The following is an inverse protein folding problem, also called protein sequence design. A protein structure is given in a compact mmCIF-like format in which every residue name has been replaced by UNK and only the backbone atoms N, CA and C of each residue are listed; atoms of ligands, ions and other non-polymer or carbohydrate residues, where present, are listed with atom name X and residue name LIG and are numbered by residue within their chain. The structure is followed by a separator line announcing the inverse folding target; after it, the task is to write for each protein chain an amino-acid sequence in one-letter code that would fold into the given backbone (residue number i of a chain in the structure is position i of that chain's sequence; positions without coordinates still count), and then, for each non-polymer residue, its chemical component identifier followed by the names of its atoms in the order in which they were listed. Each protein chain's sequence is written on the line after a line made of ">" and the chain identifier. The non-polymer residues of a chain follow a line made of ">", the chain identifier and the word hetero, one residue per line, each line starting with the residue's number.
data_IF_064815346137
#
_entry.id   IF_064815346137
#
_cell.length_a   1.000
_cell.length_b   1.000
_cell.length_c   1.000
_cell.angle_alpha   90.00
_cell.angle_beta   90.00
_cell.angle_gamma   90.00
#
_symmetry.space_group_name_H-M   'P 1'
#
loop_
_entity.id
_entity.type
_entity.pdbx_description
1 polymer ?
#
# COMPACT_ATOMS: atom_id res chain seq x y z
N UNK A 1 18.48 -12.67 -20.64
CA UNK A 1 17.24 -13.88 -20.19
C UNK A 1 17.23 -14.49 -22.00
N UNK A 2 17.59 -13.44 -22.86
CA UNK A 2 17.43 -14.19 -24.53
C UNK A 2 19.34 -14.84 -25.33
N UNK A 3 20.13 -14.44 -24.10
CA UNK A 3 21.33 -14.92 -24.35
C UNK A 3 21.70 -16.42 -24.34
N UNK A 4 20.96 -16.92 -23.25
CA UNK A 4 20.94 -18.31 -22.32
C UNK A 4 20.35 -19.17 -23.60
N UNK A 5 18.98 -18.95 -24.41
CA UNK A 5 17.97 -19.68 -24.88
C UNK A 5 19.10 -19.64 -26.37
N UNK A 6 19.80 -18.99 -26.73
CA UNK A 6 20.38 -19.26 -28.09
C UNK A 6 21.40 -20.24 -27.55
N UNK A 7 21.97 -19.91 -26.70
CA UNK A 7 23.52 -21.02 -26.09
C UNK A 7 22.72 -22.64 -26.14
N UNK A 8 21.72 -23.03 -25.59
CA UNK A 8 20.88 -23.95 -25.66
C UNK A 8 20.67 -24.53 -26.93
N UNK A 9 20.09 -23.48 -27.61
CA UNK A 9 20.15 -24.00 -29.22
C UNK A 9 21.18 -24.70 -30.03
N UNK A 10 22.20 -23.86 -29.58
CA UNK A 10 23.66 -24.80 -30.43
C UNK A 10 23.88 -25.86 -29.94
N UNK A 11 23.85 -26.02 -28.95
CA UNK A 11 24.57 -27.30 -28.00
C UNK A 11 23.23 -28.59 -28.78
N UNK A 12 21.61 -28.29 -28.79
CA UNK A 12 21.04 -29.04 -28.92
C UNK A 12 21.43 -29.24 -30.74
N UNK A 13 21.93 -28.42 -31.64
CA UNK A 13 22.25 -28.72 -33.13
C UNK A 13 23.43 -29.86 -33.54
N UNK A 14 24.31 -29.56 -32.34
CA UNK A 14 25.85 -30.37 -32.43
C UNK A 14 25.41 -31.87 -32.16
N UNK A 15 24.56 -32.56 -31.76
CA UNK A 15 24.27 -33.74 -31.31
C UNK A 15 23.65 -34.79 -32.08
N UNK A 16 23.00 -34.34 -33.35
CA UNK A 16 22.52 -34.89 -34.25
C UNK A 16 23.04 -35.04 -35.83
N UNK A 17 23.91 -34.58 -36.12
CA UNK A 17 25.06 -34.79 -37.35
C UNK A 17 26.16 -35.68 -36.98
N UNK A 18 25.93 -36.82 -37.08
CA UNK A 18 26.83 -38.09 -37.03
C UNK A 18 26.31 -39.13 -37.54
N UNK A 19 26.13 -39.32 -39.16
CA UNK A 19 25.71 -40.82 -39.72
C UNK A 19 26.21 -40.68 -41.19
N UNK A 20 27.32 -40.85 -41.33
CA UNK A 20 27.78 -41.70 -42.66
C UNK A 20 27.31 -42.53 -43.84
N UNK A 21 26.52 -41.52 -44.41
CA UNK A 21 26.05 -42.75 -45.67
C UNK A 21 27.23 -42.78 -46.57
N UNK A 22 27.23 -44.24 -46.88
CA UNK A 22 28.31 -45.13 -47.86
C UNK A 22 27.81 -45.32 -49.39
N UNK A 23 28.78 -43.90 -49.48
CA UNK A 23 28.67 -43.97 -51.11
C UNK A 23 29.27 -45.53 -52.30
N UNK A 24 28.54 -45.73 -52.65
CA UNK A 24 28.83 -46.94 -54.01
C UNK A 24 30.12 -46.79 -54.96
N UNK A 25 31.03 -47.09 -54.99
CA UNK A 25 32.00 -47.04 -55.96
C UNK A 25 32.33 -48.42 -56.58
N UNK A 26 32.03 -48.60 -57.73
CA UNK A 26 32.07 -49.87 -58.56
C UNK A 26 33.53 -49.51 -59.14
N UNK A 27 34.48 -50.44 -59.18
CA UNK A 27 35.20 -51.34 -60.23
C UNK A 27 36.34 -52.01 -60.54
N UNK A 28 36.05 -53.26 -60.79
CA UNK A 28 37.10 -53.71 -61.81
C UNK A 28 38.25 -54.72 -60.84
N UNK A 29 38.20 -55.89 -60.93
CA UNK A 29 39.14 -57.02 -61.68
C UNK A 29 40.13 -58.06 -60.76
N UNK A 30 39.73 -58.80 -60.60
CA UNK A 30 40.32 -60.70 -60.61
C UNK A 30 41.52 -60.49 -59.56
N UNK A 31 41.31 -62.01 -59.21
CA UNK A 31 42.46 -62.76 -58.51
C UNK A 31 42.23 -63.70 -57.46
N UNK A 32 41.94 -64.76 -57.20
CA UNK A 32 41.94 -66.05 -56.47
C UNK A 32 41.33 -65.69 -55.23
N UNK A 33 40.43 -66.89 -55.29
CA UNK A 33 39.88 -67.67 -54.06
C UNK A 33 40.90 -67.50 -52.67
N UNK A 34 40.06 -67.06 -51.85
CA UNK A 34 40.32 -68.14 -50.17
C UNK A 34 38.92 -68.36 -49.82
N UNK A 35 37.75 -69.25 -49.83
CA UNK A 35 36.47 -69.24 -49.00
C UNK A 35 36.95 -69.30 -47.69
N UNK A 36 36.87 -68.65 -46.56
CA UNK A 36 36.82 -68.22 -45.53
C UNK A 36 35.37 -68.24 -45.22
N UNK A 37 34.84 -69.27 -44.18
CA UNK A 37 33.45 -69.65 -43.80
C UNK A 37 33.41 -68.98 -43.00
N UNK A 38 31.86 -68.05 -43.30
CA UNK A 38 31.24 -67.18 -42.14
C UNK A 38 30.37 -67.90 -41.22
N UNK A 39 30.91 -67.76 -40.15
CA UNK A 39 30.34 -68.36 -39.36
C UNK A 39 29.56 -67.48 -38.79
N UNK A 40 27.84 -67.89 -39.66
CA UNK A 40 26.74 -67.05 -39.07
C UNK A 40 26.16 -67.40 -37.54
N UNK A 41 26.74 -66.95 -36.61
CA UNK A 41 26.11 -67.28 -35.21
C UNK A 41 24.60 -66.66 -35.31
N UNK A 42 23.38 -68.09 -35.55
CA UNK A 42 22.35 -67.51 -35.29
C UNK A 42 22.11 -67.40 -33.86
N UNK A 43 21.41 -66.23 -33.46
CA UNK A 43 21.31 -65.83 -31.92
C UNK A 43 20.40 -67.41 -31.30
N UNK A 44 20.76 -67.65 -30.27
CA UNK A 44 19.73 -68.85 -29.64
C UNK A 44 17.95 -68.09 -29.82
N UNK A 45 16.91 -69.04 -29.66
CA UNK A 45 15.93 -68.49 -29.62
C UNK A 45 16.12 -68.62 -28.20
N UNK A 46 15.57 -66.97 -27.76
CA UNK A 46 14.91 -67.24 -26.45
C UNK A 46 13.68 -67.46 -26.05
N UNK A 47 13.58 -68.46 -25.32
CA UNK A 47 12.49 -69.02 -24.64
C UNK A 47 11.50 -68.28 -24.35
N UNK A 48 10.21 -68.00 -24.96
CA UNK A 48 9.07 -67.34 -24.23
C UNK A 48 9.06 -67.56 -23.02
N UNK A 49 9.25 -68.67 -22.48
CA UNK A 49 9.13 -68.59 -20.87
C UNK A 49 10.23 -68.14 -20.24
N UNK A 50 11.12 -67.88 -20.65
CA UNK A 50 12.38 -66.65 -20.10
C UNK A 50 12.12 -65.45 -19.97
N UNK A 51 11.19 -64.73 -21.18
CA UNK A 51 10.76 -63.47 -21.54
C UNK A 51 9.71 -63.64 -20.78
N UNK A 52 8.86 -64.26 -20.29
CA UNK A 52 7.45 -64.16 -19.22
C UNK A 52 8.37 -64.18 -18.16
N UNK A 53 9.02 -64.90 -17.33
CA UNK A 53 9.35 -65.00 -16.24
C UNK A 53 10.64 -63.32 -15.93
N UNK A 54 11.20 -63.01 -16.65
CA UNK A 54 11.60 -61.92 -16.99
C UNK A 54 10.50 -60.53 -16.25
N UNK A 55 9.90 -60.52 -17.42
CA UNK A 55 8.35 -60.07 -17.51
C UNK A 55 7.89 -59.93 -16.20
N UNK A 56 7.58 -61.08 -15.86
CA UNK A 56 7.22 -61.24 -14.17
C UNK A 56 7.74 -60.94 -12.80
N UNK A 57 9.17 -60.90 -13.22
CA UNK A 57 9.80 -60.24 -12.24
C UNK A 57 10.51 -58.88 -12.13
N UNK A 58 9.92 -57.87 -13.35
CA UNK A 58 10.47 -56.60 -13.64
C UNK A 58 8.76 -56.22 -12.47
N UNK A 59 7.94 -56.65 -12.99
CA UNK A 59 6.22 -56.15 -12.51
C UNK A 59 6.22 -56.69 -11.33
N UNK A 60 6.82 -57.64 -10.58
CA UNK A 60 7.10 -58.21 -9.12
C UNK A 60 7.65 -56.89 -8.04
N UNK A 61 8.82 -56.79 -8.88
CA UNK A 61 9.80 -55.54 -8.42
C UNK A 61 9.14 -54.26 -8.97
N UNK A 62 8.73 -53.58 -9.36
CA UNK A 62 7.64 -52.49 -9.68
C UNK A 62 6.68 -52.62 -8.71
N UNK A 63 5.57 -53.51 -8.52
CA UNK A 63 4.50 -53.43 -7.58
C UNK A 63 5.88 -53.61 -5.74
N UNK A 64 6.80 -54.44 -5.58
CA UNK A 64 7.23 -54.14 -4.51
C UNK A 64 7.67 -52.25 -4.04
N UNK A 65 8.23 -51.55 -5.50
CA UNK A 65 8.84 -50.44 -5.39
C UNK A 65 7.52 -49.44 -5.07
N UNK A 66 6.91 -50.16 -5.67
CA UNK A 66 5.78 -49.06 -5.45
C UNK A 66 4.49 -49.04 -4.19
N UNK A 67 4.98 -49.93 -3.45
CA UNK A 67 4.19 -50.63 -2.34
C UNK A 67 5.61 -49.94 -1.01
N UNK A 68 6.85 -49.84 -1.68
CA UNK A 68 7.77 -48.85 -0.47
C UNK A 68 7.58 -47.87 -0.64
N UNK A 69 7.24 -47.23 -1.92
CA UNK A 69 7.17 -45.72 -1.96
C UNK A 69 5.87 -45.02 -1.27
N UNK A 70 4.85 -45.86 -1.37
CA UNK A 70 3.42 -45.31 -0.86
C UNK A 70 3.68 -45.35 0.66
N UNK A 71 4.03 -46.51 1.19
CA UNK A 71 4.16 -46.62 2.33
C UNK A 71 5.08 -45.86 2.99
N UNK A 72 5.92 -45.52 2.37
CA UNK A 72 7.01 -44.04 2.85
C UNK A 72 6.27 -42.66 2.97
N UNK A 73 5.33 -43.06 2.01
CA UNK A 73 4.71 -41.60 1.60
C UNK A 73 3.47 -41.04 2.74
N UNK A 74 3.20 -42.38 3.16
CA UNK A 74 2.08 -42.25 4.00
C UNK A 74 2.76 -42.04 5.38
N UNK A 75 3.83 -42.85 5.69
CA UNK A 75 4.63 -42.67 7.05
C UNK A 75 5.21 -41.12 6.84
N UNK A 76 5.93 -40.72 5.67
CA UNK A 76 6.73 -38.96 5.81
C UNK A 76 5.44 -38.00 5.85
N UNK A 77 4.25 -38.55 5.49
CA UNK A 77 2.58 -37.46 5.07
C UNK A 77 2.75 -36.36 6.41
N UNK A 78 2.39 -37.29 7.78
CA UNK A 78 2.33 -36.89 8.88
C UNK A 78 3.39 -35.87 9.65
N UNK A 79 4.53 -36.27 9.34
CA UNK A 79 5.57 -35.48 9.57
C UNK A 79 6.28 -34.38 8.98
N UNK A 80 5.76 -34.04 7.39
CA UNK A 80 5.12 -33.32 6.35
C UNK A 80 4.50 -32.27 6.65
N UNK A 81 3.72 -32.71 7.23
CA UNK A 81 2.13 -32.06 7.50
C UNK A 81 2.35 -31.30 9.01
N UNK A 82 3.44 -31.91 9.92
CA UNK A 82 3.69 -31.31 11.15
C UNK A 82 5.26 -30.40 10.64
N UNK A 83 5.69 -30.49 10.19
CA UNK A 83 6.95 -29.79 10.09
C UNK A 83 7.09 -28.53 8.79
N UNK A 84 5.84 -28.86 8.20
CA UNK A 84 5.66 -27.68 6.64
C UNK A 84 4.34 -27.11 6.65
N UNK A 85 3.47 -27.56 7.90
CA UNK A 85 2.43 -26.48 8.48
C UNK A 85 2.96 -25.59 9.26
N UNK A 86 3.15 -24.46 8.74
CA UNK A 86 3.48 -23.53 9.17
C UNK A 86 2.05 -23.00 10.21
N UNK A 87 1.53 -23.58 11.69
CA UNK A 87 0.11 -23.36 12.11
C UNK A 87 -0.20 -22.04 11.35
N UNK A 88 -1.32 -21.88 11.12
CA UNK A 88 -2.47 -20.44 10.37
C UNK A 88 -1.74 -19.81 11.96
N UNK A 89 -1.24 -18.45 12.38
CA UNK A 89 -1.10 -17.77 12.99
C UNK A 89 -2.64 -17.09 12.73
N UNK A 90 -3.30 -17.71 14.20
CA UNK A 90 -4.64 -16.93 14.39
C UNK A 90 -4.50 -15.03 14.24
N UNK A 91 -4.56 -14.83 13.05
CA UNK A 91 -4.78 -13.39 13.18
C UNK A 91 -5.77 -12.79 13.61
N UNK A 92 -5.79 -12.44 14.89
CA UNK A 92 -6.81 -11.39 15.90
C UNK A 92 -6.49 -10.63 14.94
N UNK A 93 -7.30 -10.08 14.23
CA UNK A 93 -8.15 -8.72 14.04
C UNK A 93 -8.63 -7.71 15.07
N UNK A 94 -7.89 -6.47 15.19
CA UNK A 94 -8.12 -5.63 16.29
C UNK A 94 -9.65 -5.55 16.42
N UNK A 95 -10.78 -5.68 17.03
CA UNK A 95 -12.07 -4.92 17.17
C UNK A 95 -11.75 -3.36 16.66
N UNK A 96 -12.19 -2.96 15.55
CA UNK A 96 -12.55 -1.69 15.39
C UNK A 96 -13.58 -1.34 16.16
N UNK A 97 -13.27 -0.40 17.18
CA UNK A 97 -14.49 -0.20 18.04
C UNK A 97 -15.98 0.79 17.08
N UNK A 98 -16.93 -0.42 17.02
CA UNK A 98 -18.57 -0.16 17.13
C UNK A 98 -18.64 0.27 15.71
N UNK A 99 -18.07 0.04 14.56
CA UNK A 99 -19.29 -0.22 13.04
C UNK A 99 -19.33 -1.20 12.44
N UNK A 100 -18.74 -2.39 13.31
CA UNK A 100 -19.00 -3.51 12.36
C UNK A 100 -20.20 -4.34 12.63
N UNK A 101 -21.42 -3.57 13.10
CA UNK A 101 -23.04 -4.35 13.21
C UNK A 101 -23.37 -4.13 12.02
N UNK A 102 -23.09 -3.12 10.89
CA UNK A 102 -23.88 -3.09 9.12
C UNK A 102 -23.04 -4.09 8.28
N UNK A 103 -22.18 -4.54 8.22
CA UNK A 103 -21.48 -5.45 7.27
C UNK A 103 -21.89 -7.16 7.12
N UNK A 104 -23.32 -7.44 8.52
CA UNK A 104 -23.28 -9.10 8.47
C UNK A 104 -24.99 -9.23 7.63
N UNK A 105 -25.53 -8.03 7.39
CA UNK A 105 -27.13 -8.14 7.27
C UNK A 105 -26.97 -8.27 5.53
N UNK A 106 -26.09 -8.42 4.43
CA UNK A 106 -26.30 -8.08 3.12
C UNK A 106 -25.69 -9.20 2.75
N UNK A 107 -25.30 -10.31 3.56
CA UNK A 107 -24.72 -12.26 2.55
C UNK A 107 -25.74 -12.65 2.05
N UNK A 108 -26.93 -12.55 2.59
CA UNK A 108 -28.17 -13.58 2.32
C UNK A 108 -28.85 -13.43 1.43
N UNK A 109 -29.04 -12.17 0.47
CA UNK A 109 -30.15 -11.63 -0.79
C UNK A 109 -29.51 -11.71 -2.01
N UNK A 110 -28.55 -12.59 -2.41
CA UNK A 110 -27.52 -12.51 -3.12
C UNK A 110 -27.42 -13.66 -4.13
N UNK A 111 -28.50 -14.88 -4.11
CA UNK A 111 -28.44 -15.95 -4.46
C UNK A 111 -29.88 -16.16 -5.30
N UNK A 112 -30.29 -15.33 -6.40
CA UNK A 112 -30.93 -15.47 -7.72
C UNK A 112 -29.85 -15.58 -8.64
N UNK A 113 -30.19 -15.99 -9.61
CA UNK A 113 -29.56 -16.47 -11.36
C UNK A 113 -29.47 -15.26 -12.21
N UNK A 114 -28.06 -15.39 -11.03
CA UNK A 114 -26.96 -13.98 -12.49
C UNK A 114 -26.41 -14.34 -13.60
N UNK A 115 -27.41 -14.76 -14.78
CA UNK A 115 -26.60 -14.71 -16.00
C UNK A 115 -25.28 -14.07 -15.97
N UNK A 116 -24.21 -14.24 -15.51
CA UNK A 116 -22.58 -14.12 -15.69
C UNK A 116 -23.23 -12.62 -16.76
N UNK A 117 -22.59 -11.09 -16.44
CA UNK A 117 -22.78 -10.42 -17.00
C UNK A 117 -21.56 -10.61 -18.37
N UNK A 118 -22.55 -10.21 -19.32
CA UNK A 118 -21.48 -10.18 -20.92
C UNK A 118 -21.23 -8.83 -20.57
N UNK A 119 -19.59 -9.15 -20.77
CA UNK A 119 -18.45 -7.66 -20.49
C UNK A 119 -18.55 -7.33 -21.77
N UNK A 120 -19.39 -6.51 -22.15
CA UNK A 120 -19.56 -5.95 -23.66
C UNK A 120 -18.70 -4.24 -23.83
N UNK A 121 -18.56 -4.10 -24.93
CA UNK A 121 -18.40 -2.40 -25.15
C UNK A 121 -19.69 -1.19 -24.10
N UNK A 122 -20.26 -1.92 -24.23
CA UNK A 122 -21.50 -1.03 -23.66
C UNK A 122 -21.68 -1.31 -22.01
N UNK A 123 -21.41 -2.42 -21.46
CA UNK A 123 -20.99 -2.51 -19.94
C UNK A 123 -19.87 -1.65 -19.76
N UNK A 124 -18.66 -1.63 -20.80
CA UNK A 124 -17.80 -0.73 -19.89
C UNK A 124 -18.28 0.73 -19.83
N UNK A 125 -18.86 1.15 -20.67
CA UNK A 125 -18.90 2.59 -20.99
C UNK A 125 -20.23 2.96 -19.89
N UNK A 126 -21.44 2.24 -19.40
CA UNK A 126 -22.13 2.23 -18.50
C UNK A 126 -21.00 2.51 -17.09
N UNK A 127 -19.87 1.43 -16.92
CA UNK A 127 -19.24 1.56 -16.03
C UNK A 127 -18.43 2.98 -15.74
N UNK A 128 -18.16 3.56 -16.78
CA UNK A 128 -16.94 4.56 -17.36
C UNK A 128 -17.79 5.54 -16.73
N UNK A 129 -18.99 6.06 -17.38
CA UNK A 129 -20.20 7.44 -17.11
C UNK A 129 -20.34 7.08 -15.30
N UNK A 130 -20.81 6.24 -14.84
CA UNK A 130 -20.94 5.85 -13.75
C UNK A 130 -19.70 6.35 -12.85
N UNK A 131 -18.71 5.68 -13.03
CA UNK A 131 -17.49 6.44 -12.16
C UNK A 131 -17.04 7.86 -12.54
N UNK A 132 -17.34 8.71 -13.60
CA UNK A 132 -17.52 9.68 -14.40
C UNK A 132 -18.23 10.96 -13.20
N UNK A 133 -19.61 10.41 -13.47
CA UNK A 133 -20.88 10.69 -12.62
C UNK A 133 -20.45 11.22 -11.12
N UNK A 134 -19.70 10.02 -10.53
CA UNK A 134 -19.58 9.76 -8.84
C UNK A 134 -17.77 11.00 -8.93
N UNK A 135 -17.02 11.18 -9.62
CA UNK A 135 -15.86 12.00 -9.81
C UNK A 135 -16.47 13.23 -10.26
N UNK A 136 -17.21 13.99 -11.02
CA UNK A 136 -18.24 14.81 -10.72
C UNK A 136 -18.94 15.45 -9.67
N UNK A 137 -19.82 14.55 -9.22
CA UNK A 137 -20.52 14.47 -7.55
C UNK A 137 -19.39 15.04 -6.54
N UNK A 138 -18.53 13.83 -6.07
CA UNK A 138 -17.53 14.27 -5.48
C UNK A 138 -16.15 15.36 -5.51
N UNK A 139 -16.45 16.00 -7.04
CA UNK A 139 -15.27 16.83 -7.50
C UNK A 139 -16.27 18.30 -6.67
N UNK A 140 -17.05 18.12 -6.39
CA UNK A 140 -17.78 19.65 -5.43
C UNK A 140 -17.22 20.47 -4.01
N UNK A 141 -17.05 19.00 -3.57
CA UNK A 141 -16.23 19.56 -2.73
C UNK A 141 -14.66 19.31 -2.27
N UNK A 142 -13.78 19.17 -3.66
CA UNK A 142 -12.56 19.46 -4.14
C UNK A 142 -12.55 20.59 -4.53
N UNK A 143 -11.43 21.29 -3.76
CA UNK A 143 -10.98 22.62 -4.24
C UNK A 143 -9.26 22.52 -4.71
N UNK A 144 -8.93 23.55 -5.04
CA UNK A 144 -7.31 24.17 -5.22
C UNK A 144 -7.05 25.43 -4.47
N UNK A 145 -6.01 25.56 -3.78
CA UNK A 145 -5.69 26.22 -2.75
C UNK A 145 -4.50 26.65 -3.50
N UNK A 146 -4.11 28.29 -3.90
CA UNK A 146 -2.86 28.87 -4.48
C UNK A 146 -2.55 29.64 -3.36
N UNK A 147 -1.07 29.91 -3.40
CA UNK A 147 -0.69 31.03 -2.82
C UNK A 147 -0.45 32.22 -3.08
N UNK A 148 -1.25 33.30 -2.66
CA UNK A 148 -0.29 34.45 -3.26
C UNK A 148 0.64 36.12 -2.65
N UNK A 149 1.52 36.10 -3.04
CA UNK A 149 2.03 37.44 -2.50
C UNK A 149 1.96 38.87 -2.21
N UNK A 150 2.22 39.27 -0.85
CA UNK A 150 1.76 40.38 -0.91
C UNK A 150 2.03 41.60 -1.72
N UNK A 151 2.96 41.05 -2.28
CA UNK A 151 4.10 42.20 -3.22
C UNK A 151 2.92 43.04 -4.29
N UNK A 152 2.17 42.41 -4.83
CA UNK A 152 1.06 42.46 -5.87
C UNK A 152 1.68 42.17 -7.11
N UNK A 153 2.81 41.69 -7.72
CA UNK A 153 3.46 41.27 -8.35
C UNK A 153 2.57 40.30 -9.61
N UNK A 154 1.65 39.68 -8.81
CA UNK A 154 0.71 38.84 -9.47
C UNK A 154 0.20 39.64 -10.56
N UNK A 155 0.43 39.30 -11.48
CA UNK A 155 -0.35 39.83 -12.70
C UNK A 155 -1.89 40.14 -13.11
N UNK A 156 -2.00 41.50 -12.54
CA UNK A 156 -3.85 41.71 -12.78
C UNK A 156 -4.37 41.29 -14.01
N UNK A 157 -3.47 40.75 -15.22
CA UNK A 157 -3.24 41.18 -16.35
C UNK A 157 -4.18 39.52 -16.72
N UNK A 158 -4.59 38.44 -15.57
CA UNK A 158 -5.15 37.38 -16.14
C UNK A 158 -4.01 36.46 -16.84
N UNK A 159 -2.33 36.63 -16.66
CA UNK A 159 -2.10 35.62 -16.75
C UNK A 159 -1.63 34.82 -15.80
N UNK A 160 -2.44 34.07 -15.26
CA UNK A 160 -2.51 32.77 -14.10
C UNK A 160 -1.13 32.84 -14.41
N UNK A 161 -0.61 32.74 -12.69
CA UNK A 161 0.17 32.11 -11.82
C UNK A 161 0.22 30.56 -12.66
N UNK A 162 1.38 30.38 -13.44
CA UNK A 162 1.68 28.85 -14.06
C UNK A 162 1.99 27.82 -12.91
N UNK A 163 1.56 28.47 -11.76
CA UNK A 163 1.85 27.27 -10.52
C UNK A 163 0.47 26.98 -10.46
N UNK A 164 0.56 25.62 -10.14
CA UNK A 164 -0.43 24.85 -10.29
C UNK A 164 -0.92 24.80 -9.15
N UNK A 165 -2.32 24.99 -8.12
CA UNK A 165 -2.70 25.24 -6.99
C UNK A 165 -2.61 23.89 -5.81
N UNK A 166 -2.02 24.17 -5.07
CA UNK A 166 -2.62 22.45 -4.01
C UNK A 166 -4.08 21.94 -3.89
N UNK A 167 -4.31 20.66 -4.28
CA UNK A 167 -5.53 20.33 -3.75
C UNK A 167 -6.00 20.64 -2.36
N UNK A 168 -6.69 20.65 -1.57
CA UNK A 168 -7.58 20.81 -0.98
C UNK A 168 -9.38 20.35 -1.21
N UNK A 169 -9.85 19.78 0.28
CA UNK A 169 -11.07 19.58 0.14
C UNK A 169 -12.29 20.61 1.12
N UNK A 170 -13.33 21.05 1.30
CA UNK A 170 -14.03 21.24 1.90
C UNK A 170 -14.44 20.42 3.09
N UNK A 171 -13.93 20.54 3.81
CA UNK A 171 -13.80 19.20 5.11
C UNK A 171 -14.85 19.62 6.36
N UNK A 172 -15.22 20.80 6.54
CA UNK A 172 -16.40 21.23 6.95
C UNK A 172 -17.14 22.91 6.74
N UNK A 173 -18.50 23.01 7.10
CA UNK A 173 -18.84 23.93 7.10
C UNK A 173 -19.75 24.67 8.66
N UNK A 174 -19.27 25.19 9.41
CA UNK A 174 -19.45 25.70 10.80
C UNK A 174 -20.47 26.18 11.02
N UNK A 175 -20.98 26.87 9.47
CA UNK A 175 -22.26 27.90 9.59
C UNK A 175 -22.20 28.83 9.79
N UNK A 176 -20.49 29.20 9.97
CA UNK A 176 -20.04 30.88 9.61
C UNK A 176 -18.59 30.74 8.50
N UNK A 177 -18.02 30.17 8.32
CA UNK A 177 -17.25 29.61 7.71
C UNK A 177 -17.30 28.32 7.10
N UNK A 178 -16.38 28.28 5.54
CA UNK A 178 -15.96 27.04 5.16
C UNK A 178 -14.64 26.86 5.50
N UNK A 179 -14.58 25.34 5.90
CA UNK A 179 -12.88 24.85 6.84
C UNK A 179 -12.68 24.24 5.55
N UNK A 180 -11.55 24.34 4.76
CA UNK A 180 -10.79 23.58 4.01
C UNK A 180 -9.58 23.20 4.29
N UNK A 181 -8.99 21.91 4.21
CA UNK A 181 -8.06 21.33 4.31
C UNK A 181 -7.49 20.70 2.80
N UNK A 182 -6.11 20.99 3.15
CA UNK A 182 -4.98 21.01 2.22
C UNK A 182 -3.33 20.76 2.87
N UNK A 183 -2.81 20.34 1.92
CA UNK A 183 -0.80 20.22 2.40
C UNK A 183 -0.66 21.57 2.40
N UNK A 184 0.28 21.69 3.38
CA UNK A 184 0.60 23.04 4.25
C UNK A 184 2.30 23.50 2.88
N UNK A 185 2.70 22.90 2.48
CA UNK A 185 3.10 22.94 1.45
C UNK A 185 2.70 24.47 0.19
N UNK A 186 1.34 24.37 0.35
CA UNK A 186 1.15 25.75 -0.28
C UNK A 186 1.62 26.90 1.12
N UNK A 187 1.49 26.77 2.03
CA UNK A 187 2.26 27.94 3.01
C UNK A 187 3.79 28.38 3.03
N UNK A 188 4.43 27.33 2.01
CA UNK A 188 5.58 27.89 2.32
C UNK A 188 5.81 29.41 1.46
N UNK A 189 6.81 30.16 2.10
CA UNK A 189 6.64 31.50 1.81
C UNK A 189 5.51 32.68 1.13
N UNK A 190 4.44 31.76 1.66
CA UNK A 190 3.43 32.91 1.26
C UNK A 190 2.93 33.27 2.15
N UNK A 191 1.87 34.82 2.19
CA UNK A 191 0.86 35.59 3.28
C UNK A 191 -0.09 35.56 2.64
N UNK A 192 -0.86 35.50 1.88
CA UNK A 192 -1.83 35.51 1.41
C UNK A 192 -2.69 33.96 0.47
N UNK A 193 -3.65 33.82 0.53
CA UNK A 193 -4.26 32.22 0.24
C UNK A 193 -5.70 32.94 -0.73
N UNK A 194 -5.67 32.17 -1.52
CA UNK A 194 -6.84 32.02 -2.61
C UNK A 194 -7.18 30.80 -2.64
N UNK A 195 -8.85 30.85 -2.39
CA UNK A 195 -9.03 29.14 -3.32
C UNK A 195 -10.39 28.99 -4.22
N UNK A 196 -9.40 28.21 -5.36
CA UNK A 196 -10.48 28.02 -6.42
C UNK A 196 -11.70 27.21 -6.18
N UNK A 197 -13.00 27.11 -6.03
CA UNK A 197 -13.97 26.38 -5.85
C UNK A 197 -14.27 25.14 -6.90
N UNK A 198 -15.07 24.31 -6.57
CA UNK A 198 -15.66 23.99 -7.94
C UNK A 198 -16.24 24.35 -9.07
N UNK A 199 -16.74 25.06 -8.72
CA UNK A 199 -17.21 26.43 -10.27
C UNK A 199 -16.38 27.13 -10.97
N UNK A 200 -15.55 27.16 -10.08
CA UNK A 200 -14.54 28.19 -10.69
C UNK A 200 -14.26 29.50 -10.31
N UNK A 201 -15.17 29.72 -8.90
CA UNK A 201 -15.40 30.90 -8.29
C UNK A 201 -14.24 31.15 -7.49
N UNK A 202 -13.73 32.21 -7.13
CA UNK A 202 -12.06 32.49 -6.38
C UNK A 202 -12.63 33.47 -5.24
N UNK A 203 -12.11 32.34 -3.89
CA UNK A 203 -12.34 33.49 -2.65
C UNK A 203 -11.15 33.08 -1.91
N UNK A 204 -10.87 34.83 -1.57
CA UNK A 204 -9.84 34.61 -0.44
C UNK A 204 -10.15 34.07 0.93
N UNK A 205 -9.17 33.55 1.28
CA UNK A 205 -8.67 32.44 2.23
C UNK A 205 -8.08 33.00 3.54
N UNK A 206 -8.24 32.55 4.69
CA UNK A 206 -7.46 33.00 5.93
C UNK A 206 -6.87 31.40 6.39
N UNK A 207 -5.24 31.37 6.04
CA UNK A 207 -4.72 30.41 7.29
C UNK A 207 -5.05 30.16 8.91
N UNK A 208 -5.92 29.14 9.23
CA UNK A 208 -6.78 29.04 10.52
C UNK A 208 -5.84 28.39 11.56
N UNK A 209 -5.14 26.95 10.87
CA UNK A 209 -4.14 26.24 11.71
C UNK A 209 -2.95 25.76 10.96
N UNK A 210 -1.62 25.59 11.23
CA UNK A 210 -1.08 24.72 10.45
C UNK A 210 -0.39 23.75 11.24
N UNK A 211 -0.27 21.80 10.57
CA UNK A 211 0.84 21.54 11.52
C UNK A 211 1.99 20.72 10.22
N UNK A 212 3.03 21.51 11.06
CA UNK A 212 4.13 20.68 10.53
C UNK A 212 5.00 19.64 9.95
N UNK A 213 4.59 18.78 10.94
CA UNK A 213 4.06 17.42 11.36
C UNK A 213 3.49 16.57 10.18
N UNK A 214 2.82 16.85 10.25
CA UNK A 214 1.32 15.88 9.14
C UNK A 214 1.72 16.65 8.64
N UNK A 215 1.98 18.08 7.92
CA UNK A 215 2.24 18.30 6.42
C UNK A 215 0.74 18.86 6.23
N UNK A 216 -0.01 19.41 7.15
CA UNK A 216 -1.22 19.86 6.95
C UNK A 216 -1.93 21.26 7.30
N UNK A 217 -2.76 21.93 6.76
CA UNK A 217 -2.76 23.06 6.70
C UNK A 217 -4.64 23.38 6.88
N UNK A 218 -4.80 24.56 7.52
CA UNK A 218 -6.47 24.70 7.53
C UNK A 218 -6.61 25.84 7.63
N UNK A 219 -7.65 26.20 6.16
CA UNK A 219 -7.92 27.29 6.01
C UNK A 219 -9.18 27.63 5.81
N UNK A 220 -9.35 29.18 6.24
CA UNK A 220 -11.17 29.49 5.78
C UNK A 220 -11.95 30.37 5.19
N UNK A 221 -12.52 30.21 4.42
CA UNK A 221 -13.33 31.08 4.13
C UNK A 221 -14.49 31.72 4.82
N UNK A 222 -15.10 33.13 4.69
CA UNK A 222 -16.04 33.77 5.43
C UNK A 222 -17.13 33.24 4.63
N UNK A 223 -18.29 32.40 5.12
CA UNK A 223 -19.59 32.10 4.18
C UNK A 223 -20.24 33.16 3.65
N UNK A 224 -20.37 34.39 3.81
CA UNK A 224 -20.95 35.94 3.45
C UNK A 224 -20.40 36.05 2.20
N UNK A 225 -19.11 35.40 1.70
CA UNK A 225 -18.10 36.24 0.68
C UNK A 225 -18.80 34.86 -0.63
N UNK A 226 -19.08 33.78 -0.22
CA UNK A 226 -19.02 33.23 -1.39
C UNK A 226 -20.83 33.40 -1.76
N UNK A 227 -20.72 33.26 -3.01
CA UNK A 227 -21.74 33.67 -3.91
C UNK A 227 -22.75 32.91 -3.54
N UNK A 228 -24.26 33.29 -3.89
CA UNK A 228 -25.11 32.14 -3.79
C UNK A 228 -25.59 31.34 -4.71
N UNK A 229 -25.14 31.33 -6.17
CA UNK A 229 -25.12 30.50 -6.73
C UNK A 229 -23.96 29.16 -7.01
N UNK A 230 -22.63 29.75 -6.21
CA UNK A 230 -21.77 29.05 -6.22
C UNK A 230 -22.07 27.68 -4.88
N UNK A 231 -23.38 28.17 -4.07
CA UNK A 231 -23.65 27.04 -2.60
C UNK A 231 -24.33 26.13 -3.38
N UNK A 232 -25.13 25.79 -4.55
CA UNK A 232 -25.45 24.67 -5.38
C UNK A 232 -24.91 23.92 -5.91
N UNK A 233 -23.50 24.45 -6.07
CA UNK A 233 -22.00 23.95 -7.40
C UNK A 233 -21.19 23.25 -6.10
N UNK A 234 -21.35 23.35 -4.91
CA UNK A 234 -19.81 23.13 -4.06
C UNK A 234 -20.94 22.19 -2.75
N UNK A 235 -20.30 21.23 -2.41
CA UNK A 235 -20.25 20.57 -1.08
C UNK A 235 -19.26 20.43 0.24
N UNK A 236 -19.52 19.87 1.24
CA UNK A 236 -18.64 19.42 2.10
C UNK A 236 -18.20 17.71 1.62
N UNK A 237 -17.16 17.78 1.56
CA UNK A 237 -16.33 16.57 1.35
C UNK A 237 -16.83 15.38 1.87
N UNK A 238 -17.12 14.15 1.77
CA UNK A 238 -17.92 13.00 2.76
C UNK A 238 -16.33 12.14 2.39
N UNK A 239 -16.08 11.49 4.22
CA UNK A 239 -14.93 11.17 4.68
C UNK A 239 -15.63 9.40 4.28
N UNK A 240 -14.24 8.98 3.95
CA UNK A 240 -14.53 7.44 3.62
C UNK A 240 -13.81 6.89 4.73
N UNK A 241 -14.06 5.24 4.83
CA UNK A 241 -13.34 4.59 5.78
C UNK A 241 -12.30 3.84 5.03
N UNK A 242 -10.67 4.34 4.83
CA UNK A 242 -9.89 3.89 4.58
C UNK A 242 -9.23 2.48 5.17
N UNK A 243 -9.71 1.71 6.58
CA UNK A 243 -9.51 0.92 6.91
C UNK A 243 -10.27 -0.53 5.99
N UNK A 244 -11.18 -0.45 5.31
CA UNK A 244 -11.71 -1.09 4.29
C UNK A 244 -11.19 -1.91 3.52
N UNK A 245 -10.25 -0.61 2.69
CA UNK A 245 -9.88 -0.56 1.19
C UNK A 245 -8.50 -1.42 1.27
N UNK A 246 -8.61 -2.84 0.04
CA UNK A 246 -7.78 -3.67 -0.33
C UNK A 246 -7.10 -3.54 -1.38
N UNK A 247 -5.72 -4.12 -1.54
CA UNK A 247 -5.54 -4.57 -3.24
C UNK A 247 -6.23 -4.64 -4.22
N UNK A 248 -6.27 -3.99 -5.20
CA UNK A 248 -7.44 -4.46 -6.22
C UNK A 248 -8.13 -3.39 -6.65
N UNK A 249 -8.78 -2.78 -5.33
CA UNK A 249 -10.32 -2.03 -5.20
C UNK A 249 -9.73 -1.02 -6.63
N UNK A 250 -10.84 -0.69 -7.57
CA UNK A 250 -11.25 0.92 -8.30
C UNK A 250 -11.05 1.73 -7.39
N UNK A 251 -10.09 2.74 -7.97
CA UNK A 251 -10.20 4.13 -7.19
C UNK A 251 -10.09 5.22 -8.01
N UNK A 252 -10.29 6.83 -7.77
CA UNK A 252 -10.48 7.78 -8.58
C UNK A 252 -9.50 8.94 -7.54
N UNK A 253 -8.74 8.95 -8.51
CA UNK A 253 -8.05 10.27 -8.29
C UNK A 253 -8.74 12.07 -8.51
N UNK A 254 -8.57 12.71 -7.64
CA UNK A 254 -8.87 14.44 -8.46
C UNK A 254 -7.77 15.44 -7.85
N UNK A 255 -7.89 16.00 -8.72
CA UNK A 255 -6.55 17.24 -8.12
C UNK A 255 -5.79 17.67 -9.38
N UNK A 256 -4.79 18.18 -8.76
CA UNK A 256 -3.48 18.89 -9.44
C UNK A 256 -2.69 17.32 -9.38
N UNK A 257 -3.44 16.42 -10.29
CA UNK A 257 -2.64 15.30 -10.49
C UNK A 257 -1.47 15.58 -11.59
N UNK A 258 -1.64 16.28 -12.81
CA UNK A 258 -0.96 16.07 -14.11
C UNK A 258 -0.58 17.33 -14.56
N UNK A 259 -0.16 18.10 -13.30
CA UNK A 259 0.40 19.61 -13.26
C UNK A 259 -0.49 20.62 -14.06
N UNK A 260 -2.27 20.27 -13.47
CA UNK A 260 -2.78 21.41 -13.41
C UNK A 260 -4.23 20.61 -12.70
N UNK A 261 -4.95 22.15 -12.29
CA UNK A 261 -6.04 21.55 -11.74
C UNK A 261 -7.37 20.69 -12.32
N UNK A 262 -8.04 20.11 -11.43
CA UNK A 262 -9.17 19.35 -12.10
C UNK A 262 -8.50 18.58 -13.01
N UNK A 263 -7.68 17.47 -12.47
CA UNK A 263 -6.99 16.43 -12.72
C UNK A 263 -7.66 15.13 -12.19
N UNK A 264 -8.15 14.45 -13.32
CA UNK A 264 -9.39 13.10 -13.21
C UNK A 264 -8.31 12.22 -13.49
N UNK A 265 -7.93 11.53 -12.54
CA UNK A 265 -7.26 9.65 -12.77
C UNK A 265 -7.83 8.62 -12.46
N UNK A 266 -8.36 7.45 -13.01
CA UNK A 266 -8.75 5.92 -12.65
C UNK A 266 -7.70 5.67 -12.58
N UNK A 267 -7.99 4.46 -11.58
CA UNK A 267 -7.09 3.39 -11.24
C UNK A 267 -7.30 2.12 -10.05
N UNK A 268 -6.44 1.62 -9.71
CA UNK A 268 -6.60 0.53 -8.83
C UNK A 268 -5.35 0.63 -7.56
N UNK A 269 -6.02 0.38 -6.53
CA UNK A 269 -4.81 -0.11 -5.16
C UNK A 269 -4.07 -0.73 -5.60
N UNK A 270 -2.47 -0.52 -5.70
CA UNK A 270 -1.76 -1.21 -5.97
C UNK A 270 -0.83 -1.49 -4.56
N UNK A 271 -0.96 -1.43 -3.15
CA UNK A 271 -0.44 -2.01 -2.05
C UNK A 271 -1.26 -1.24 -1.05
N UNK A 272 -1.30 -1.40 -0.03
CA UNK A 272 -1.59 -0.62 1.19
C UNK A 272 -0.79 -0.99 2.38
N UNK A 273 -0.27 -2.12 2.28
CA UNK A 273 1.50 -2.46 3.18
C UNK A 273 2.29 -1.22 3.81
N UNK A 274 2.42 -0.49 2.76
CA UNK A 274 3.49 0.54 3.21
C UNK A 274 2.37 1.33 4.41
N UNK A 275 3.35 2.70 5.32
CA UNK A 275 3.26 3.15 5.83
C UNK A 275 4.23 4.47 5.83
N UNK A 276 3.77 5.78 6.68
CA UNK A 276 4.74 6.81 6.61
C UNK A 276 5.17 6.83 7.82
N UNK A 277 5.61 7.35 8.94
CA UNK A 277 5.61 7.80 10.32
C UNK A 277 6.09 9.51 10.23
N UNK A 278 5.56 9.84 10.96
CA UNK A 278 5.70 11.14 11.17
C UNK A 278 5.76 11.52 12.99
N UNK A 279 6.55 12.76 12.98
CA UNK A 279 7.12 12.81 14.65
C UNK A 279 5.42 12.78 15.55
N UNK A 280 5.47 11.90 16.64
CA UNK A 280 4.45 11.19 16.97
C UNK A 280 3.13 10.76 16.36
N UNK A 281 3.22 10.16 15.16
CA UNK A 281 2.49 9.97 14.24
C UNK A 281 2.92 8.67 13.12
N UNK A 282 1.73 7.80 12.92
CA UNK A 282 1.94 6.55 11.60
C UNK A 282 0.80 6.58 10.69
N UNK A 283 0.98 6.72 9.64
CA UNK A 283 -0.18 6.77 8.48
C UNK A 283 -0.08 6.12 7.53
N UNK A 284 -0.90 5.13 7.57
CA UNK A 284 -0.44 4.08 6.01
C UNK A 284 -1.01 4.84 5.00
N UNK A 285 -0.41 4.26 4.18
CA UNK A 285 0.13 4.96 2.73
C UNK A 285 -0.88 4.00 1.47
N UNK A 286 -1.78 4.14 1.03
CA UNK A 286 -2.79 3.96 -0.10
C UNK A 286 -1.63 4.15 -1.60
N UNK A 287 -1.35 2.99 -1.79
CA UNK A 287 -0.54 3.22 -3.38
C UNK A 287 -1.26 2.51 -4.17
N UNK A 288 -1.40 3.55 -5.81
CA UNK A 288 -1.94 3.02 -6.83
C UNK A 288 -1.21 3.19 -7.87
N UNK A 289 -1.54 2.78 -8.99
CA UNK A 289 -0.99 2.82 -10.77
C UNK A 289 -1.53 4.12 -11.28
N UNK A 290 -1.82 4.69 -10.52
CA UNK A 290 -2.82 6.19 -10.92
C UNK A 290 -0.92 7.25 -11.01
N UNK A 291 -0.50 7.00 -12.30
CA UNK A 291 0.33 8.59 -12.60
C UNK A 291 0.09 10.12 -12.06
N UNK A 292 1.22 10.52 -11.31
CA UNK A 292 1.18 11.46 -10.36
C UNK A 292 2.61 12.32 -10.98
N UNK A 293 2.35 13.67 -11.54
CA UNK A 293 3.13 14.52 -11.50
C UNK A 293 4.18 14.94 -10.39
N UNK A 294 5.36 15.30 -10.51
CA UNK A 294 6.05 16.49 -9.99
C UNK A 294 5.43 17.36 -9.04
N UNK A 295 5.40 17.82 -8.01
CA UNK A 295 4.69 18.30 -7.07
C UNK A 295 2.76 18.18 -7.40
N UNK A 296 2.84 17.30 -7.99
CA UNK A 296 1.07 16.85 -7.76
C UNK A 296 0.82 16.79 -6.51
N UNK A 297 -0.48 16.79 -6.59
CA UNK A 297 -1.84 16.83 -5.24
C UNK A 297 -3.22 16.38 -5.65
N UNK A 298 -3.34 15.98 -4.28
CA UNK A 298 -4.70 15.11 -4.84
C UNK A 298 -5.51 14.68 -4.05
N UNK A 299 -6.83 14.08 -4.22
CA UNK A 299 -7.57 13.07 -3.31
C UNK A 299 -7.63 12.24 -4.02
N UNK A 300 -7.79 10.72 -3.01
CA UNK A 300 -8.36 9.76 -3.39
C UNK A 300 -9.46 8.99 -2.98
N UNK A 301 -10.78 8.83 -4.10
CA UNK A 301 -12.10 8.80 -3.32
C UNK A 301 -11.99 6.92 -3.90
N UNK A 302 -12.94 6.37 -3.05
CA UNK A 302 -14.07 5.00 -3.23
C UNK A 302 -14.89 5.10 -4.64
N UNK A 303 -15.16 4.30 -4.98
CA UNK A 303 -16.27 4.20 -5.75
C UNK A 303 -17.32 4.74 -5.43
N UNK A 304 -17.67 5.09 -4.21
CA UNK A 304 -19.35 5.70 -3.95
C UNK A 304 -18.84 7.52 -3.86
N UNK A 305 -17.70 8.17 -4.04
CA UNK A 305 -17.30 9.11 -4.00
C UNK A 305 -16.56 9.23 -3.07
N UNK A 306 -16.60 9.11 -1.62
CA UNK A 306 -16.08 8.84 -0.16
C UNK A 306 -14.68 9.20 -0.48
N UNK A 307 -14.01 10.20 0.11
CA UNK A 307 -12.01 10.46 0.42
C UNK A 307 -11.83 9.53 1.10
N UNK A 308 -11.08 8.73 0.40
CA UNK A 308 -10.13 7.67 1.12
C UNK A 308 -8.67 7.57 1.86
N UNK A 309 -8.55 8.84 1.02
CA UNK A 309 -7.33 9.55 1.36
C UNK A 309 -6.82 10.85 0.53
N UNK A 310 -5.33 11.46 0.97
CA UNK A 310 -5.05 12.71 0.70
C UNK A 310 -3.32 12.40 -0.06
N UNK A 311 -3.35 12.54 -1.32
CA UNK A 311 -2.37 12.71 -2.37
C UNK A 311 -1.39 13.63 -2.04
N UNK A 312 -0.29 13.07 -1.91
CA UNK A 312 0.63 13.61 -1.83
C UNK A 312 2.33 13.43 -2.41
N UNK A 313 2.98 13.98 -2.76
CA UNK A 313 3.99 13.67 -3.49
C UNK A 313 5.28 13.09 -2.43
N UNK A 314 6.45 12.59 -2.30
CA UNK A 314 7.33 12.08 -1.28
C UNK A 314 6.80 11.01 -0.37
N UNK A 315 5.52 10.51 -0.66
CA UNK A 315 5.63 9.54 0.35
C UNK A 315 5.34 7.94 -0.87
N UNK A 316 5.76 7.02 -0.31
CA UNK A 316 5.76 5.68 -0.65
C UNK A 316 7.00 4.85 -1.20
N UNK A 317 7.27 4.41 -1.44
CA UNK A 317 8.43 3.80 -1.89
C UNK A 317 9.64 4.40 -2.43
N UNK A 318 10.94 4.55 -1.89
CA UNK A 318 11.94 5.29 -2.49
C UNK A 318 12.80 3.98 -3.61
N UNK A 319 12.81 4.67 -5.11
CA UNK A 319 12.94 4.42 -6.36
C UNK A 319 14.72 3.74 -5.88
N UNK A 320 15.53 3.06 -6.25
CA UNK A 320 16.82 2.24 -6.14
C UNK A 320 17.46 3.40 -6.66
N UNK A 321 17.20 4.34 -7.64
CA UNK A 321 18.06 5.84 -7.93
C UNK A 321 17.89 6.74 -6.69
N UNK A 322 17.31 6.55 -5.64
CA UNK A 322 16.41 7.43 -4.74
C UNK A 322 15.40 8.95 -5.11
N UNK A 323 14.65 8.50 -6.46
CA UNK A 323 13.48 9.27 -7.54
C UNK A 323 12.47 8.55 -6.26
N UNK A 324 11.74 9.25 -6.29
CA UNK A 324 10.24 8.86 -5.53
C UNK A 324 8.96 8.61 -7.31
N UNK A 325 8.04 8.19 -6.03
CA UNK A 325 7.46 7.31 -7.03
C UNK A 325 6.93 8.44 -7.84
N UNK A 326 6.53 8.10 -9.22
CA UNK A 326 5.56 8.81 -10.25
C UNK A 326 4.32 8.55 -10.31
N UNK A 327 3.80 7.51 -9.03
CA UNK A 327 2.77 7.28 -9.12
C UNK A 327 1.45 7.84 -7.89
N UNK A 328 0.11 8.57 -7.69
CA UNK A 328 -0.30 9.02 -7.02
C UNK A 328 -0.38 8.06 -5.23
N UNK A 329 0.61 8.50 -4.17
CA UNK A 329 0.43 7.46 -3.37
C UNK A 329 -0.46 8.42 -2.12
N UNK A 330 -1.51 8.05 -1.32
CA UNK A 330 -2.07 8.69 -0.41
C UNK A 330 -2.42 8.44 0.95
N UNK A 331 -2.06 9.56 1.93
CA UNK A 331 -2.01 9.27 3.04
C UNK A 331 -3.64 8.80 3.58
N UNK A 332 -3.87 7.23 4.05
CA UNK A 332 -4.90 6.97 4.71
C UNK A 332 -5.77 7.89 5.35
N UNK A 333 -6.93 7.68 5.12
CA UNK A 333 -7.62 9.06 5.43
C UNK A 333 -8.30 9.14 7.05
N UNK A 334 -8.66 7.42 7.15
CA UNK A 334 -8.88 7.32 8.52
C UNK A 334 -7.97 7.35 10.00
N UNK A 335 -6.37 7.19 9.27
CA UNK A 335 -5.34 7.24 10.17
C UNK A 335 -5.21 8.81 10.80
N UNK A 336 -5.95 10.00 9.84
CA UNK A 336 -5.76 11.19 10.33
C UNK A 336 -6.93 11.84 10.70
N UNK A 337 -8.08 11.11 11.00
CA UNK A 337 -9.74 11.69 11.00
C UNK A 337 -9.44 12.41 12.76
N UNK A 338 -8.86 11.86 13.30
CA UNK A 338 -8.85 12.47 14.97
C UNK A 338 -7.85 13.84 14.56
N UNK A 339 -7.01 13.67 13.50
CA UNK A 339 -6.05 14.73 13.63
C UNK A 339 -6.60 16.31 13.28
N UNK A 340 -7.35 15.74 11.92
CA UNK A 340 -8.18 16.81 10.95
C UNK A 340 -9.34 17.14 11.76
N UNK A 341 -10.29 16.42 13.00
CA UNK A 341 -10.80 17.25 13.75
C UNK A 341 -10.34 18.38 14.58
N UNK A 342 -9.22 18.16 15.09
CA UNK A 342 -8.66 19.46 16.39
C UNK A 342 -8.25 20.00 15.50
N UNK A 343 -7.84 19.71 14.27
CA UNK A 343 -7.04 21.34 13.65
C UNK A 343 -8.52 22.21 12.97
N UNK A 344 -9.18 21.14 12.28
CA UNK A 344 -10.62 22.34 11.87
C UNK A 344 -11.30 22.84 13.19
N UNK A 345 -10.92 22.80 14.42
CA UNK A 345 -11.51 23.52 15.61
C UNK A 345 -10.51 24.18 15.59
N UNK A 346 -9.24 24.00 15.24
CA UNK A 346 -8.25 25.52 15.24
C UNK A 346 -7.21 24.68 16.41
N UNK A 347 -7.61 23.98 16.99
CA UNK A 347 -6.55 23.41 18.05
C UNK A 347 -5.17 23.00 17.10
N UNK A 348 -4.22 22.61 18.07
CA UNK A 348 -3.13 22.47 17.53
C UNK A 348 -2.47 20.69 18.09
N UNK A 349 -2.15 19.63 17.38
CA UNK A 349 -1.75 18.62 18.04
C UNK A 349 -0.63 18.48 18.51
N UNK A 350 -0.58 18.40 20.10
CA UNK A 350 0.50 18.33 20.79
C UNK A 350 1.78 17.32 20.28
N UNK A 351 2.81 17.92 20.11
CA UNK A 351 4.01 17.37 19.69
C UNK A 351 4.86 17.31 20.64
N UNK A 352 4.97 15.56 21.28
CA UNK A 352 6.49 15.59 22.04
C UNK A 352 7.59 14.95 21.29
N UNK A 353 7.62 14.86 19.62
CA UNK A 353 9.13 15.01 18.99
C UNK A 353 9.48 13.16 19.12
N UNK A 354 8.41 12.32 19.33
CA UNK A 354 8.88 10.87 19.19
C UNK A 354 8.50 10.11 17.89
N UNK A 355 9.44 9.11 17.08
CA UNK A 355 9.11 8.58 16.41
C UNK A 355 9.24 7.35 16.98
N UNK A 356 8.58 5.89 16.66
CA UNK A 356 8.66 5.09 17.15
C UNK A 356 7.71 3.27 16.15
N UNK A 357 8.15 2.54 16.87
CA UNK A 357 7.30 1.40 15.99
C UNK A 357 6.62 0.33 16.69
N UNK A 358 5.61 0.24 16.69
CA UNK A 358 5.02 -1.35 16.97
C UNK A 358 5.44 -2.84 17.52
N UNK A 359 6.02 -3.10 17.93
CA UNK A 359 6.67 -3.97 17.83
C UNK A 359 5.85 -5.23 18.39
N UNK A 360 5.70 -6.02 18.20
CA UNK A 360 4.90 -7.81 18.46
C UNK A 360 5.72 -8.40 18.92
N UNK A 361 5.64 -8.72 20.45
CA UNK A 361 6.90 -9.74 21.35
C UNK A 361 6.97 -11.36 20.43
N UNK A 362 7.73 -11.42 20.14
CA UNK A 362 7.86 -12.59 19.87
C UNK A 362 7.57 -13.91 20.83
N UNK A 363 6.41 -14.87 20.86
CA UNK A 363 6.76 -15.98 21.56
C UNK A 363 7.92 -16.58 22.09
N UNK A 364 8.30 -15.99 23.60
CA UNK A 364 9.49 -16.19 24.26
C UNK A 364 10.22 -15.20 24.76
N UNK A 365 10.00 -13.90 24.41
CA UNK A 365 10.37 -12.84 24.94
C UNK A 365 9.98 -12.42 26.69
N UNK A 366 10.90 -12.50 27.79
CA UNK A 366 10.94 -12.56 28.65
C UNK A 366 9.87 -11.70 29.44
N UNK A 367 9.41 -12.32 30.92
CA UNK A 367 8.70 -11.55 31.42
C UNK A 367 8.45 -10.04 32.03
N UNK A 368 7.26 -9.29 31.11
CA UNK A 368 7.03 -8.18 30.93
C UNK A 368 6.81 -7.50 29.32
N UNK A 369 6.54 -8.28 28.16
CA UNK A 369 5.79 -8.36 27.22
C UNK A 369 4.88 -8.47 27.27
N UNK A 370 3.90 -7.66 26.86
CA UNK A 370 2.16 -7.66 27.24
C UNK A 370 1.75 -7.46 25.35
N UNK A 371 2.51 -8.37 24.51
CA UNK A 371 1.89 -8.53 23.27
C UNK A 371 2.34 -7.54 22.35
N UNK A 372 1.92 -6.05 22.82
CA UNK A 372 2.65 -4.90 21.55
C UNK A 372 2.89 -4.12 22.36
N UNK A 373 4.13 -3.90 21.75
CA UNK A 373 4.83 -2.42 22.78
C UNK A 373 5.24 -1.76 21.39
N UNK A 374 4.97 -0.01 22.00
CA UNK A 374 5.78 0.58 21.23
C UNK A 374 6.86 1.47 21.41
N UNK A 375 8.07 1.05 20.62
CA UNK A 375 8.96 1.17 20.83
C UNK A 375 10.39 2.30 19.87
N UNK A 376 10.68 2.86 20.94
CA UNK A 376 11.06 4.59 20.43
C UNK A 376 12.12 4.30 18.90
N UNK A 377 12.33 4.66 18.04
CA UNK A 377 12.97 4.46 16.99
C UNK A 377 14.26 5.93 17.00
N UNK A 378 13.33 7.22 16.98
CA UNK A 378 14.43 8.16 17.28
C UNK A 378 13.68 9.42 18.09
N UNK A 379 13.91 10.44 18.27
CA UNK A 379 13.39 11.40 19.29
C UNK A 379 13.92 12.86 18.48
N UNK A 380 13.24 13.64 18.21
CA UNK A 380 13.63 14.94 17.64
C UNK A 380 13.98 15.88 18.56
N UNK A 381 15.31 16.87 18.09
CA UNK A 381 16.32 17.69 18.55
C UNK A 381 15.08 18.55 19.15
N UNK A 382 15.92 19.20 20.10
CA UNK A 382 15.59 20.16 20.85
C UNK A 382 13.61 20.13 21.01
N UNK A 383 13.22 18.66 21.13
CA UNK A 383 11.95 18.31 21.26
C UNK A 383 11.34 17.79 23.13
N UNK A 384 10.15 18.05 23.31
CA UNK A 384 9.79 17.84 24.64
C UNK A 384 10.43 16.58 25.23
N UNK A 385 9.86 15.79 24.39
CA UNK A 385 10.93 14.05 24.74
C UNK A 385 12.24 14.43 25.14
N UNK A 386 12.83 14.97 24.08
CA UNK A 386 14.31 15.25 24.41
C UNK A 386 14.71 15.83 25.73
N UNK A 387 13.89 16.94 26.02
CA UNK A 387 14.34 17.41 27.31
C UNK A 387 13.48 16.70 28.32
N UNK A 388 12.75 16.20 28.07
CA UNK A 388 12.52 15.27 29.11
C UNK A 388 13.55 13.24 29.45
N UNK A 389 14.34 13.76 28.34
CA UNK A 389 15.35 12.42 28.21
C UNK A 389 14.68 11.35 27.68
N UNK A 390 13.55 10.90 27.04
CA UNK A 390 13.46 9.86 26.18
C UNK A 390 14.70 10.09 24.98
N UNK A 391 14.69 8.27 24.76
CA UNK A 391 15.70 8.56 23.84
C UNK A 391 15.53 7.13 22.85
N UNK A 392 16.47 7.04 22.15
CA UNK A 392 16.10 5.89 21.13
C UNK A 392 16.42 4.84 21.71
N UNK A 393 15.36 3.56 21.70
CA UNK A 393 15.70 2.47 22.30
C UNK A 393 14.80 2.28 23.44
N UNK A 394 14.26 3.31 24.16
CA UNK A 394 13.16 2.89 25.16
C UNK A 394 11.85 2.35 24.54
N UNK A 395 11.14 1.79 25.09
CA UNK A 395 9.79 1.27 25.27
C UNK A 395 8.68 2.02 26.28
N UNK A 396 7.69 2.79 25.35
CA UNK A 396 6.74 3.77 26.25
C UNK A 396 5.57 2.29 26.92
N UNK A 397 5.21 2.36 27.98
CA UNK A 397 4.25 1.53 28.51
C UNK A 397 2.60 2.32 28.86
N UNK A 398 2.95 3.52 29.32
CA UNK A 398 1.94 4.43 30.12
C UNK A 398 2.73 5.92 29.51
N UNK A 399 1.27 6.43 29.37
CA UNK A 399 1.42 7.97 28.70
C UNK A 399 -0.28 8.73 30.10
N UNK A 400 0.19 9.26 30.70
CA UNK A 400 -0.55 10.04 31.45
C UNK A 400 -1.65 8.94 32.24
N UNK A 401 -1.03 7.69 33.03
CA UNK A 401 -1.38 6.77 33.31
C UNK A 401 -2.81 5.86 32.35
N UNK A 402 -2.06 5.76 31.31
CA UNK A 402 -2.99 5.29 30.06
C UNK A 402 -1.78 3.92 29.78
N UNK A 403 -2.21 2.71 29.36
CA UNK A 403 -1.48 2.17 29.02
C UNK A 403 -1.41 2.03 27.62
N UNK A 404 -0.04 2.16 27.24
CA UNK A 404 0.26 1.95 25.43
C UNK A 404 0.39 0.29 25.20
N UNK A 405 -0.25 0.02 24.56
CA UNK A 405 0.05 -1.32 23.87
C UNK A 405 0.44 -1.06 22.18
N UNK A 406 1.11 -0.08 21.58
CA UNK A 406 1.55 0.16 20.41
C UNK A 406 0.89 2.07 20.10
N UNK A 407 1.37 2.14 18.88
CA UNK A 407 1.16 3.46 18.44
C UNK A 407 -0.31 4.33 18.58
N UNK A 408 -1.54 3.17 18.17
CA UNK A 408 -3.20 4.07 18.21
C UNK A 408 -3.11 4.69 19.68
N UNK A 409 -3.40 3.44 20.46
CA UNK A 409 -3.17 3.51 22.29
C UNK A 409 -2.33 5.18 22.63
N UNK A 410 -0.80 4.99 22.15
CA UNK A 410 -0.29 6.40 22.51
C UNK A 410 -0.84 7.75 21.39
N UNK A 411 -1.00 7.56 20.18
CA UNK A 411 -2.07 8.83 19.49
C UNK A 411 -3.33 9.19 20.32
N UNK A 412 -4.33 8.08 20.87
CA UNK A 412 -5.27 8.22 21.61
C UNK A 412 -5.10 9.18 23.08
N UNK A 413 -3.94 8.73 23.38
CA UNK A 413 -3.18 9.26 24.98
C UNK A 413 -2.94 10.50 24.73
N UNK A 414 -2.03 10.78 23.11
CA UNK A 414 -1.82 12.38 23.48
C UNK A 414 -2.95 13.32 22.68
N UNK A 415 -4.01 12.52 21.88
CA UNK A 415 -5.04 13.35 21.64
C UNK A 415 -5.83 13.88 23.00
N UNK A 416 -6.23 13.25 24.34
CA UNK A 416 -6.19 14.16 25.34
C UNK A 416 -6.14 15.17 25.78
N UNK A 417 -3.96 15.05 26.22
CA UNK A 417 -3.88 15.71 26.65
C UNK A 417 -3.77 16.99 26.38
N UNK A 418 -3.46 17.82 27.05
CA UNK A 418 -4.15 19.24 26.97
C UNK A 418 -2.63 20.49 26.84
N UNK A 419 -2.54 21.32 26.35
CA UNK A 419 -0.93 22.11 25.92
C UNK A 419 -0.85 22.86 27.15
N UNK A 420 0.41 22.97 27.34
CA UNK A 420 1.00 23.47 28.63
C UNK A 420 0.67 22.88 29.99
N UNK A 421 -0.13 21.30 30.08
CA UNK A 421 0.07 20.69 31.16
C UNK A 421 1.27 19.80 31.10
N UNK A 422 1.53 18.84 32.58
CA UNK A 422 2.67 18.52 32.74
C UNK A 422 2.05 16.70 32.37
N UNK A 423 2.83 16.04 31.57
CA UNK A 423 2.50 15.05 31.53
C UNK A 423 3.18 13.69 31.75
N UNK A 424 2.71 12.62 32.17
CA UNK A 424 3.44 11.43 32.96
C UNK A 424 3.90 10.68 31.99
N UNK A 425 4.96 9.76 31.58
CA UNK A 425 5.27 8.78 30.58
C UNK A 425 6.06 7.81 31.39
N UNK A 426 5.92 6.75 31.47
CA UNK A 426 6.52 5.77 32.16
C UNK A 426 7.11 5.26 30.99
N UNK A 427 7.82 4.02 31.08
CA UNK A 427 8.62 3.26 30.15
C UNK A 427 9.52 2.31 30.79
N UNK A 428 10.25 1.49 29.96
CA UNK A 428 11.56 0.62 30.11
C UNK A 428 12.52 0.93 29.02
N UNK A 429 13.91 1.34 29.57
CA UNK A 429 14.56 1.38 28.95
C UNK A 429 15.68 0.02 28.94
N UNK A 430 16.57 0.08 28.00
CA UNK A 430 17.79 -1.80 27.68
C UNK A 430 18.89 -0.89 28.43
N UNK A 431 19.51 -1.96 29.59
CA UNK A 431 20.53 -1.52 30.37
C UNK A 431 21.34 -2.73 30.31
N UNK A 432 22.63 -2.54 30.73
CA UNK A 432 23.31 -3.46 30.74
C UNK A 432 22.80 -4.89 31.12
N UNK A 433 22.09 -4.94 31.91
CA UNK A 433 21.72 -5.99 33.11
C UNK A 433 20.19 -6.56 32.67
N UNK A 434 19.40 -5.44 31.91
CA UNK A 434 18.03 -5.65 30.85
C UNK A 434 17.42 -4.83 31.33
N UNK A 435 16.26 -4.73 31.23
CA UNK A 435 15.44 -3.50 30.78
C UNK A 435 15.05 -2.66 32.45
N UNK A 436 14.65 -1.80 32.78
CA UNK A 436 15.30 -0.62 33.60
C UNK A 436 13.90 0.10 33.46
N UNK A 437 13.42 0.65 34.79
CA UNK A 437 12.00 1.35 34.34
C UNK A 437 12.12 2.45 34.50
N UNK A 438 11.71 3.24 33.65
CA UNK A 438 11.78 4.60 33.62
C UNK A 438 10.83 5.77 33.73
N UNK A 439 10.47 7.40 34.14
CA UNK A 439 9.81 8.01 33.84
C UNK A 439 10.47 9.15 33.77
N UNK A 440 9.15 9.77 33.06
CA UNK A 440 9.71 11.26 32.15
C UNK A 440 8.58 11.92 32.79
N UNK A 441 8.49 13.20 32.74
CA UNK A 441 7.58 14.77 33.18
C UNK A 441 7.63 15.60 32.14
#
# INVERSE_FOLDING_TARGET
>A
MESVILEQKENLAMLYDQNPDPKQDENSSSGDSFSFLKETIKPKPVSREKIFMQLLRMAIYGVIIGMFACCSFFALKPWAEETFREDPQKVTIPEDAEDGAAAEADEQAAQEDAKAPVLDVASYQAMMESLSATAEKAGKGVVSVHAGSADGSDDWMGTGSSDPGVTGIIAADNGQELLILADNSVCKDADTWEIVLADGSRCAAALKVQDQNRKLAVFSIVRSIVLEETWGKIQVADLGNSNIIGKGDPVIALGNLFGYDNGLGYGVVSSTALSTTFSDGDCRVISTDIPLEVDGSGILLNQDGAVIGIVRQGIGPETEEGGISATANALAISDMKSTMELLLNGEKYLNAGIYGVTVTAAAGAGAGASGRDWYITAVDADSPAMAAGIQNGDVIREVDGKPISGFAAYEKAMLECQPGKEIGITGQRRGAAGYVDIQFT
#
